data_IF_945370311413
#
_entry.id   IF_945370311413
#
_cell.length_a   1.000
_cell.length_b   1.000
_cell.length_c   1.000
_cell.angle_alpha   90.00
_cell.angle_beta   90.00
_cell.angle_gamma   90.00
#
_symmetry.space_group_name_H-M   'P 1'
#
loop_
_entity.id
_entity.type
_entity.pdbx_description
1 polymer ?
#
# COMPACT_ATOMS: atom_id res chain seq x y z
N UNK A 1 12.67 3.64 -9.89
CA UNK A 1 11.46 2.55 -10.28
C UNK A 1 10.29 3.16 -9.76
N UNK A 2 9.37 2.82 -10.76
CA UNK A 2 7.91 3.37 -10.02
C UNK A 2 6.91 2.06 -9.75
N UNK A 3 6.42 2.48 -8.53
CA UNK A 3 5.37 1.20 -8.38
C UNK A 3 4.06 1.87 -8.50
N UNK A 4 3.09 1.46 -8.36
CA UNK A 4 1.57 1.84 -8.92
C UNK A 4 0.74 0.54 -8.61
N UNK A 5 0.09 0.75 -6.80
CA UNK A 5 -1.04 0.17 -7.20
C UNK A 5 -2.29 -0.11 -7.15
N UNK A 6 -2.89 -1.03 -7.65
CA UNK A 6 -4.16 -0.91 -8.47
C UNK A 6 -5.17 -1.82 -7.30
N UNK A 7 -6.38 -0.81 -7.61
CA UNK A 7 -7.64 -1.53 -6.78
C UNK A 7 -8.81 -1.11 -7.63
N UNK A 8 -9.19 -2.49 -8.27
CA UNK A 8 -10.18 -2.78 -9.15
C UNK A 8 -11.79 -3.22 -8.49
N UNK A 9 -13.07 -1.78 -8.66
CA UNK A 9 -14.10 -2.49 -8.20
C UNK A 9 -15.23 -2.52 -9.11
N UNK A 10 -16.21 -2.96 -8.68
CA UNK A 10 -17.47 -2.34 -9.30
C UNK A 10 -18.08 -1.50 -8.86
N UNK A 11 -19.08 -1.46 -9.57
CA UNK A 11 -20.58 -0.26 -9.02
C UNK A 11 -21.00 -0.37 -7.85
N UNK A 12 -20.43 -1.08 -7.04
CA UNK A 12 -21.49 -1.27 -5.65
C UNK A 12 -20.07 -1.65 -4.79
N UNK A 13 -19.03 -1.57 -5.59
CA UNK A 13 -17.49 -1.61 -4.64
C UNK A 13 -17.27 -2.78 -4.30
N UNK A 14 -17.85 -4.12 -5.04
CA UNK A 14 -17.53 -5.22 -4.95
C UNK A 14 -15.84 -5.70 -6.05
N UNK A 15 -15.41 -6.20 -5.11
CA UNK A 15 -14.19 -6.46 -5.47
C UNK A 15 -13.87 -7.37 -7.00
N UNK A 16 -13.16 -6.55 -7.80
CA UNK A 16 -12.82 -7.42 -9.02
C UNK A 16 -12.01 -8.65 -8.77
N UNK A 17 -12.42 -9.66 -8.17
CA UNK A 17 -11.49 -11.08 -7.89
C UNK A 17 -10.75 -11.36 -8.94
N UNK A 18 -11.62 -11.92 -10.29
CA UNK A 18 -11.77 -12.39 -11.63
C UNK A 18 -11.03 -11.96 -12.45
N UNK A 19 -10.38 -10.56 -12.23
CA UNK A 19 -9.94 -10.06 -13.29
C UNK A 19 -8.87 -9.98 -13.16
N UNK A 20 -7.97 -9.03 -14.41
CA UNK A 20 -6.51 -8.50 -14.60
C UNK A 20 -6.02 -7.50 -15.19
N UNK A 21 -5.03 -7.09 -14.93
CA UNK A 21 -4.38 -5.59 -15.68
C UNK A 21 -3.55 -5.92 -16.46
N UNK A 22 -3.83 -5.27 -17.70
CA UNK A 22 -2.81 -5.19 -18.74
C UNK A 22 -2.27 -3.85 -18.70
N UNK A 23 -0.96 -3.70 -18.83
CA UNK A 23 0.09 -2.76 -18.39
C UNK A 23 1.43 -2.61 -19.84
N UNK A 24 0.62 -1.52 -20.43
CA UNK A 24 1.57 -1.67 -21.61
C UNK A 24 2.34 -0.18 -21.77
N UNK A 25 3.63 0.43 -22.40
CA UNK A 25 4.42 1.12 -22.56
C UNK A 25 3.38 2.64 -22.96
N UNK A 26 2.72 2.11 -24.43
CA UNK A 26 2.03 2.33 -25.36
C UNK A 26 0.71 1.60 -25.42
N UNK A 27 -0.31 1.57 -25.85
CA UNK A 27 -1.31 0.86 -26.66
C UNK A 27 -0.64 -0.53 -27.30
N UNK A 28 -0.60 -1.25 -27.16
CA UNK A 28 0.00 -2.65 -27.99
C UNK A 28 1.63 -2.96 -27.43
N UNK A 29 2.26 -2.36 -26.44
CA UNK A 29 3.41 -2.26 -26.29
C UNK A 29 3.69 -2.95 -24.89
N UNK A 30 3.27 -4.41 -25.13
CA UNK A 30 3.16 -4.64 -23.51
C UNK A 30 4.26 -5.14 -22.96
N UNK A 31 3.96 -4.87 -21.30
CA UNK A 31 5.02 -5.19 -20.36
C UNK A 31 4.12 -6.04 -18.89
N UNK A 32 3.39 -6.21 -18.92
CA UNK A 32 2.75 -6.51 -17.46
C UNK A 32 1.40 -7.09 -18.18
N UNK A 33 0.97 -8.69 -17.46
CA UNK A 33 -0.27 -8.79 -16.83
C UNK A 33 -0.41 -9.27 -15.39
N UNK A 34 -1.28 -8.28 -14.84
CA UNK A 34 -1.38 -8.18 -13.38
C UNK A 34 -2.29 -9.45 -13.14
N UNK A 35 -2.48 -10.20 -12.70
CA UNK A 35 -3.86 -10.86 -12.08
C UNK A 35 -4.31 -10.23 -10.81
N UNK A 36 -5.62 -10.20 -10.41
CA UNK A 36 -6.48 -9.12 -9.31
C UNK A 36 -6.27 -10.23 -8.28
N UNK A 37 -6.43 -10.02 -7.24
CA UNK A 37 -6.33 -10.98 -6.06
C UNK A 37 -7.69 -10.96 -5.69
N UNK A 38 -8.00 -11.65 -4.35
CA UNK A 38 -9.18 -11.87 -3.47
C UNK A 38 -10.25 -10.35 -3.46
N UNK A 39 -9.33 -9.52 -3.31
CA UNK A 39 -9.76 -7.98 -2.81
C UNK A 39 -9.59 -6.76 -3.99
N UNK A 40 -9.16 -7.41 -5.49
CA UNK A 40 -9.85 -6.88 -6.35
C UNK A 40 -8.12 -6.03 -6.95
N UNK A 41 -6.90 -6.31 -6.37
CA UNK A 41 -5.94 -5.60 -6.00
C UNK A 41 -4.64 -5.99 -6.68
N UNK A 42 -4.11 -5.23 -7.67
CA UNK A 42 -3.12 -5.83 -7.91
C UNK A 42 -1.59 -4.55 -8.22
N UNK A 43 0.19 -5.01 -8.23
CA UNK A 43 1.09 -3.94 -7.93
C UNK A 43 1.64 -4.07 -9.12
N UNK A 44 1.92 -2.97 -9.72
CA UNK A 44 2.45 -3.17 -10.55
C UNK A 44 4.03 -2.50 -10.75
N UNK A 45 5.13 -2.84 -10.90
CA UNK A 45 6.63 -2.27 -11.20
C UNK A 45 7.43 -2.06 -12.29
N UNK A 46 7.17 -0.74 -12.99
CA UNK A 46 8.04 -0.36 -13.83
C UNK A 46 9.04 0.53 -13.73
N UNK A 47 9.77 0.42 -14.79
CA UNK A 47 10.90 1.29 -15.47
C UNK A 47 10.42 2.56 -15.31
N UNK A 48 11.31 4.06 -14.84
CA UNK A 48 11.07 5.09 -14.27
C UNK A 48 10.39 6.16 -15.98
N UNK A 49 9.41 5.54 -16.08
CA UNK A 49 9.01 6.07 -17.30
C UNK A 49 7.98 7.27 -17.24
N UNK A 50 7.63 7.92 -18.45
CA UNK A 50 6.57 9.22 -17.75
C UNK A 50 5.54 9.14 -17.59
N UNK A 51 4.80 7.60 -18.52
CA UNK A 51 3.71 7.50 -18.32
C UNK A 51 3.47 5.94 -18.56
N UNK A 52 2.27 5.49 -18.10
CA UNK A 52 1.47 3.88 -18.80
C UNK A 52 0.68 3.87 -18.74
N UNK A 53 -0.04 2.91 -20.05
CA UNK A 53 -0.87 2.65 -20.48
C UNK A 53 -1.58 1.33 -20.11
N UNK A 54 -2.54 1.24 -19.14
CA UNK A 54 -3.31 0.39 -18.59
C UNK A 54 -4.62 -0.15 -19.41
N UNK A 55 -5.31 -1.43 -19.15
CA UNK A 55 -6.44 -1.83 -19.36
C UNK A 55 -6.74 -2.96 -18.06
N UNK A 56 -7.83 -2.80 -17.66
CA UNK A 56 -8.61 -3.99 -16.91
C UNK A 56 -9.64 -5.04 -17.38
N UNK A 57 -9.62 -6.28 -17.49
CA UNK A 57 -10.01 -6.59 -18.06
C UNK A 57 -10.72 -7.68 -16.86
N UNK A 58 -11.99 -8.12 -17.24
CA UNK A 58 -12.80 -9.14 -16.65
C UNK A 58 -13.12 -10.32 -16.96
N UNK A 59 -12.63 -11.31 -16.11
CA UNK A 59 -12.37 -12.76 -17.27
C UNK A 59 -13.45 -14.13 -16.22
N UNK A 60 -15.01 -13.56 -16.33
CA UNK A 60 -15.75 -14.31 -15.67
C UNK A 60 -16.45 -15.09 -16.65
N UNK A 61 -16.25 -16.36 -16.73
CA UNK A 61 -17.46 -17.13 -17.51
C UNK A 61 -19.27 -17.05 -17.52
N UNK A 62 -19.30 -16.07 -16.24
CA UNK A 62 -20.79 -16.04 -15.94
C UNK A 62 -21.24 -14.40 -16.52
N UNK A 63 -20.47 -14.10 -17.16
CA UNK A 63 -20.73 -13.04 -18.19
C UNK A 63 -20.75 -13.10 -20.07
N UNK A 64 -21.61 -12.82 -20.43
CA UNK A 64 -22.23 -12.74 -21.82
C UNK A 64 -20.60 -12.50 -23.12
N UNK A 65 -19.62 -11.53 -22.26
CA UNK A 65 -18.93 -11.28 -22.96
C UNK A 65 -17.70 -11.62 -22.29
N UNK A 66 -16.79 -12.91 -22.72
CA UNK A 66 -15.64 -13.22 -21.98
C UNK A 66 -14.72 -13.22 -22.29
N UNK A 67 -13.43 -13.22 -22.15
CA UNK A 67 -13.26 -11.74 -21.37
C UNK A 67 -13.24 -10.41 -21.76
N UNK A 68 -14.77 -9.34 -20.77
CA UNK A 68 -14.46 -8.16 -21.09
C UNK A 68 -13.65 -7.43 -20.59
N UNK A 69 -13.67 -6.15 -21.61
CA UNK A 69 -12.47 -4.91 -20.98
C UNK A 69 -13.40 -4.10 -20.25
N UNK A 70 -13.18 -3.23 -19.21
CA UNK A 70 -14.29 -2.48 -18.53
C UNK A 70 -13.68 -1.43 -18.49
N UNK A 71 -12.22 -1.14 -18.41
CA UNK A 71 -11.87 0.08 -18.60
C UNK A 71 -10.24 0.09 -18.97
N UNK A 72 -9.95 1.76 -19.62
CA UNK A 72 -8.32 1.54 -20.02
C UNK A 72 -7.93 3.48 -20.01
N UNK A 73 -6.74 3.07 -19.49
CA UNK A 73 -6.61 4.63 -19.42
C UNK A 73 -5.14 4.99 -19.54
N UNK A 74 -4.24 5.80 -19.28
CA UNK A 74 -2.83 6.42 -19.00
C UNK A 74 -2.85 6.68 -17.67
N UNK A 75 -1.73 6.39 -17.37
CA UNK A 75 -1.40 6.95 -16.10
C UNK A 75 -0.15 7.76 -16.01
N UNK A 76 -0.31 8.90 -15.95
CA UNK A 76 1.04 9.99 -16.30
C UNK A 76 1.46 10.31 -14.70
N UNK A 77 3.04 9.89 -14.65
CA UNK A 77 3.60 10.43 -13.75
C UNK A 77 3.98 11.57 -13.40
N UNK A 78 3.55 12.86 -13.93
CA UNK A 78 3.79 13.89 -13.55
C UNK A 78 2.15 14.51 -12.53
N UNK A 79 1.62 13.62 -12.85
CA UNK A 79 -0.12 13.88 -11.78
C UNK A 79 0.51 13.34 -10.77
N UNK A 80 1.43 12.64 -10.71
CA UNK A 80 1.72 12.38 -8.92
C UNK A 80 3.31 13.17 -8.95
N UNK A 81 4.00 13.56 -10.04
CA UNK A 81 4.99 14.27 -9.29
C UNK A 81 4.83 15.57 -8.80
N UNK A 82 3.94 16.37 -8.87
CA UNK A 82 3.23 17.68 -9.29
C UNK A 82 3.05 17.52 -7.58
N UNK A 83 2.58 16.75 -6.73
CA UNK A 83 2.27 16.47 -5.42
C UNK A 83 3.10 15.91 -4.33
N UNK A 84 4.21 16.02 -4.75
CA UNK A 84 5.63 15.91 -4.18
C UNK A 84 5.59 14.52 -3.28
N UNK A 85 6.46 13.46 -4.55
CA UNK A 85 6.95 12.31 -3.63
C UNK A 85 8.68 12.88 -2.86
N UNK A 86 8.68 13.57 -2.43
CA UNK A 86 10.04 13.77 -1.85
C UNK A 86 9.08 14.52 -0.91
N UNK A 87 8.88 13.20 0.24
CA UNK A 87 8.55 14.26 1.46
C UNK A 87 9.27 14.27 2.40
N UNK A 88 10.39 15.19 2.68
CA UNK A 88 11.19 15.24 3.59
C UNK A 88 10.41 15.59 4.75
N UNK A 89 10.18 15.33 5.72
CA UNK A 89 9.94 15.77 7.14
C UNK A 89 11.10 15.76 8.20
N UNK A 90 11.00 16.90 8.86
CA UNK A 90 12.22 17.36 9.83
C UNK A 90 12.04 17.05 11.24
N UNK A 91 12.46 16.30 11.71
CA UNK A 91 11.50 16.55 13.30
C UNK A 91 12.92 17.04 14.15
N UNK A 92 12.82 17.06 15.32
CA UNK A 92 13.53 17.79 16.45
C UNK A 92 13.44 16.83 17.59
N UNK A 93 15.29 16.41 17.84
CA UNK A 93 15.48 16.03 19.11
C UNK A 93 15.39 17.22 20.06
N UNK A 94 14.43 17.16 20.74
CA UNK A 94 14.65 18.18 22.62
C UNK A 94 14.70 18.07 23.64
N UNK A 95 15.59 18.18 24.06
CA UNK A 95 15.83 17.86 25.90
C UNK A 95 15.36 17.25 26.96
N UNK A 96 13.44 17.66 26.57
CA UNK A 96 12.62 16.77 27.77
C UNK A 96 12.84 15.28 27.67
N UNK A 97 13.56 14.72 26.82
CA UNK A 97 12.97 13.60 26.36
C UNK A 97 14.16 12.50 27.05
N UNK A 98 14.25 12.97 28.83
CA UNK A 98 15.21 12.45 29.75
C UNK A 98 14.36 11.60 30.66
N UNK A 99 14.88 10.44 30.85
CA UNK A 99 13.58 9.41 31.58
C UNK A 99 13.84 9.78 33.28
N UNK A 100 14.71 10.50 33.76
CA UNK A 100 14.51 11.28 34.65
C UNK A 100 14.83 12.82 34.87
N UNK A 101 15.05 13.65 35.66
CA UNK A 101 15.77 14.64 35.73
C UNK A 101 17.25 14.70 36.66
N UNK A 102 18.14 14.81 35.94
CA UNK A 102 19.64 14.46 35.94
C UNK A 102 19.96 13.26 34.99
N UNK A 103 18.94 12.28 34.13
CA UNK A 103 19.78 11.39 33.61
C UNK A 103 20.56 11.78 32.81
N UNK A 104 21.29 10.97 32.28
CA UNK A 104 21.91 11.06 31.14
C UNK A 104 21.56 10.48 30.01
N UNK A 105 20.60 10.03 30.13
CA UNK A 105 19.76 8.54 28.94
C UNK A 105 18.97 9.05 28.18
N UNK A 106 19.11 9.48 27.17
CA UNK A 106 17.58 10.23 26.28
C UNK A 106 17.39 9.05 25.32
N UNK A 107 15.95 8.94 25.30
CA UNK A 107 14.87 7.84 24.41
C UNK A 107 13.97 9.12 23.97
N UNK A 108 14.26 8.79 22.28
CA UNK A 108 13.77 9.52 21.13
C UNK A 108 12.60 8.56 20.67
N UNK A 109 11.25 8.41 20.71
CA UNK A 109 9.96 8.06 19.74
C UNK A 109 9.66 8.69 19.00
N UNK A 110 9.62 8.61 17.47
CA UNK A 110 8.66 9.74 16.82
C UNK A 110 8.39 8.85 15.65
N UNK A 111 7.44 8.96 14.95
CA UNK A 111 6.27 8.38 14.20
C UNK A 111 6.57 9.43 12.95
N UNK A 112 6.29 8.47 11.84
CA UNK A 112 5.96 9.66 10.36
C UNK A 112 5.42 8.40 9.86
N UNK A 113 4.32 9.24 8.92
CA UNK A 113 3.28 8.81 7.98
C UNK A 113 3.23 8.97 6.90
N UNK A 114 3.09 7.87 5.72
CA UNK A 114 2.73 8.05 4.35
C UNK A 114 2.02 8.98 3.92
N UNK A 115 1.80 10.22 3.04
CA UNK A 115 1.43 11.21 2.50
C UNK A 115 2.01 12.92 3.52
N UNK A 116 2.85 11.99 4.20
CA UNK A 116 3.59 13.37 5.23
C UNK A 116 3.18 13.66 6.33
N UNK A 117 2.38 12.55 7.09
CA UNK A 117 1.77 12.82 8.05
C UNK A 117 2.54 12.84 9.40
N UNK A 118 2.34 13.40 9.90
CA UNK A 118 3.02 12.62 11.74
C UNK A 118 1.78 12.30 12.69
N UNK A 119 0.42 12.19 11.92
CA UNK A 119 -0.48 12.11 13.45
C UNK A 119 -1.65 11.55 12.67
N UNK A 120 -1.42 10.68 11.36
CA UNK A 120 -2.74 10.15 10.55
C UNK A 120 -1.65 9.29 9.73
N UNK A 121 -2.08 7.87 9.82
CA UNK A 121 -2.07 7.11 9.01
C UNK A 121 -2.36 7.38 7.44
N UNK A 122 -1.23 6.99 6.47
CA UNK A 122 -1.94 7.41 4.96
C UNK A 122 -2.51 6.46 4.24
N UNK A 123 -2.79 6.46 3.06
CA UNK A 123 -3.16 5.16 2.40
C UNK A 123 -2.33 4.80 1.14
N UNK A 124 -1.08 4.86 1.27
CA UNK A 124 -0.10 4.58 0.13
C UNK A 124 0.73 3.99 1.21
N UNK A 125 1.97 3.16 0.17
CA UNK A 125 2.65 2.03 1.23
C UNK A 125 3.89 3.20 0.66
N UNK A 126 4.97 2.55 1.77
CA UNK A 126 6.66 3.36 1.68
C UNK A 126 7.16 2.05 0.56
N UNK A 127 8.13 2.85 0.03
CA UNK A 127 8.96 1.64 -1.30
C UNK A 127 10.24 1.67 -0.33
N UNK A 128 10.87 2.79 -0.28
CA UNK A 128 12.27 3.32 0.36
C UNK A 128 12.04 4.39 1.17
N UNK A 129 13.24 3.94 1.95
CA UNK A 129 13.49 4.87 3.48
C UNK A 129 15.02 5.55 3.13
N UNK A 130 14.87 7.00 3.36
CA UNK A 130 16.27 7.50 3.42
C UNK A 130 15.94 8.69 5.06
N UNK A 131 17.05 8.26 5.73
CA UNK A 131 16.50 8.32 7.18
C UNK A 131 18.40 9.47 7.52
N UNK A 132 18.34 10.39 7.95
CA UNK A 132 19.69 11.04 8.32
C UNK A 132 19.51 11.40 9.91
N UNK A 133 19.76 11.13 10.77
CA UNK A 133 20.11 11.37 12.51
C UNK A 133 21.50 12.28 12.58
N UNK A 134 21.15 13.07 13.27
CA UNK A 134 22.33 14.05 13.64
C UNK A 134 22.05 14.72 14.77
N UNK A 135 22.85 14.58 16.32
CA UNK A 135 22.95 15.59 17.31
C UNK A 135 24.00 16.51 17.08
N UNK A 136 23.56 17.50 18.07
CA UNK A 136 24.13 18.74 17.77
C UNK A 136 25.08 18.74 19.05
N UNK A 137 25.06 18.35 20.06
CA UNK A 137 26.13 18.54 20.89
C UNK A 137 27.39 17.53 21.06
N UNK A 138 28.33 17.69 21.08
CA UNK A 138 29.40 17.00 20.62
C UNK A 138 29.98 16.06 22.45
N UNK A 139 28.78 16.30 23.22
CA UNK A 139 29.29 15.49 24.46
C UNK A 139 28.19 14.37 24.84
N UNK A 140 27.16 14.07 23.63
CA UNK A 140 25.96 13.22 23.84
C UNK A 140 26.50 11.84 22.31
N UNK A 141 26.40 10.68 22.42
CA UNK A 141 26.39 9.50 21.47
C UNK A 141 24.93 9.03 21.41
N UNK A 142 25.13 8.55 20.68
CA UNK A 142 23.65 7.61 19.99
C UNK A 142 24.61 5.71 20.92
N UNK A 143 23.57 5.10 21.46
CA UNK A 143 23.86 3.67 21.76
C UNK A 143 22.88 2.91 21.51
N UNK A 144 21.76 3.34 20.59
CA UNK A 144 20.65 2.54 19.76
C UNK A 144 20.04 3.45 18.95
N UNK A 145 19.90 2.87 17.30
CA UNK A 145 18.56 3.12 16.46
C UNK A 145 18.27 2.06 16.08
N UNK A 146 16.76 2.23 16.44
CA UNK A 146 15.99 1.13 16.19
C UNK A 146 14.66 1.78 14.97
N UNK A 147 14.32 0.95 13.62
CA UNK A 147 13.25 1.31 13.09
C UNK A 147 12.28 0.50 13.34
N UNK A 148 10.82 0.65 12.80
CA UNK A 148 10.03 -0.44 12.93
C UNK A 148 8.68 0.29 11.68
N UNK A 149 8.55 -0.51 11.23
CA UNK A 149 7.38 0.00 9.58
C UNK A 149 6.02 -0.22 10.46
N UNK A 150 5.24 0.70 10.49
CA UNK A 150 3.78 0.90 10.88
C UNK A 150 2.89 0.19 10.10
N UNK A 151 2.20 -0.76 10.41
CA UNK A 151 1.28 -1.46 9.53
C UNK A 151 -0.12 -0.99 9.30
N UNK A 152 -1.11 -1.49 8.55
CA UNK A 152 -2.34 -0.97 8.14
C UNK A 152 -3.26 -0.94 9.11
N UNK A 153 -3.13 -1.51 10.51
CA UNK A 153 -3.56 -1.31 11.68
C UNK A 153 -2.98 -0.27 12.53
N UNK A 154 -1.94 0.07 11.87
CA UNK A 154 -1.64 1.21 13.05
C UNK A 154 -0.64 0.48 13.77
N UNK A 155 -0.30 -0.39 13.66
CA UNK A 155 0.56 -1.69 14.72
C UNK A 155 1.88 -1.33 14.45
N UNK A 156 2.98 -1.23 15.43
CA UNK A 156 4.71 -1.47 15.48
C UNK A 156 4.68 -2.70 16.14
N UNK A 157 4.16 -3.86 16.35
CA UNK A 157 4.37 -4.86 17.16
C UNK A 157 5.21 -6.25 16.00
N UNK A 158 6.46 -6.25 16.17
CA UNK A 158 6.94 -8.11 15.49
C UNK A 158 7.68 -6.59 14.25
N UNK A 159 7.59 -5.40 13.89
CA UNK A 159 7.48 -5.13 12.97
C UNK A 159 9.07 -4.11 12.69
N UNK A 160 10.16 -4.65 13.40
CA UNK A 160 11.68 -4.43 13.23
C UNK A 160 11.81 -4.64 11.96
N UNK A 161 12.85 -3.99 11.64
CA UNK A 161 13.27 -3.32 9.86
C UNK A 161 14.70 -3.02 9.84
N UNK A 162 15.12 -2.33 10.81
CA UNK A 162 16.13 -1.81 11.25
C UNK A 162 16.50 -2.01 12.33
N UNK A 163 18.12 -1.76 12.90
CA UNK A 163 18.84 -2.16 14.53
C UNK A 163 20.01 -1.50 14.46
N UNK A 164 20.41 -0.85 14.98
CA UNK A 164 21.78 -0.35 14.94
C UNK A 164 22.41 -0.11 16.71
N UNK A 165 23.29 -1.12 17.57
CA UNK A 165 23.36 -1.03 18.90
C UNK A 165 25.34 -1.06 18.66
N UNK A 166 25.82 -0.99 17.89
CA UNK A 166 27.27 -0.99 17.48
C UNK A 166 27.74 0.29 17.80
N UNK A 167 27.11 1.70 18.05
CA UNK A 167 27.58 2.37 18.78
C UNK A 167 29.03 3.17 19.67
N UNK A 168 29.93 4.00 18.84
CA UNK A 168 31.57 4.12 20.08
C UNK A 168 30.55 5.34 20.27
N UNK A 169 31.67 5.64 21.60
CA UNK A 169 31.70 7.09 22.33
C UNK A 169 31.95 8.09 21.25
N UNK A 170 30.72 9.29 20.94
CA UNK A 170 31.33 10.50 20.00
C UNK A 170 30.19 10.07 18.98
N UNK A 171 29.55 9.11 18.76
CA UNK A 171 29.02 8.86 17.29
C UNK A 171 28.12 9.42 17.39
N UNK A 172 28.06 10.91 17.18
CA UNK A 172 26.55 11.92 16.84
C UNK A 172 25.86 11.61 15.56
N UNK A 173 26.13 10.91 14.60
CA UNK A 173 25.25 11.07 13.10
C UNK A 173 25.37 9.65 12.91
N UNK A 174 24.21 8.97 11.86
CA UNK A 174 23.53 7.71 11.68
C UNK A 174 23.01 8.03 9.77
N UNK A 175 23.34 7.57 9.35
CA UNK A 175 22.64 7.52 7.72
C UNK A 175 22.02 5.82 7.70
N UNK A 176 20.89 6.01 7.14
CA UNK A 176 20.00 4.74 7.08
C UNK A 176 19.67 4.81 5.44
N UNK A 177 19.72 4.28 4.83
CA UNK A 177 19.33 3.62 3.45
C UNK A 177 18.70 2.68 2.91
N UNK A 178 17.72 2.22 2.81
CA UNK A 178 17.62 0.85 2.96
C UNK A 178 15.54 0.84 1.30
N UNK A 179 15.73 -0.18 0.88
CA UNK A 179 14.87 -0.57 0.46
C UNK A 179 13.70 -1.55 1.18
N UNK A 180 12.54 -1.03 1.19
CA UNK A 180 11.59 -2.06 2.09
C UNK A 180 11.52 -2.89 2.34
N UNK A 181 11.38 -3.48 0.66
CA UNK A 181 11.60 -5.46 0.08
C UNK A 181 12.76 -5.76 0.64
N UNK A 182 14.17 -5.37 1.14
CA UNK A 182 15.51 -5.95 1.14
C UNK A 182 15.74 -5.01 2.38
N UNK A 183 14.60 -5.15 3.60
CA UNK A 183 15.23 -4.22 4.75
C UNK A 183 16.52 -4.94 5.47
N UNK A 184 17.40 -4.23 6.13
CA UNK A 184 18.87 -4.66 6.77
C UNK A 184 18.20 -5.88 7.85
N UNK A 185 17.44 -5.53 7.97
CA UNK A 185 16.85 -6.75 9.54
C UNK A 185 15.43 -7.16 8.69
N UNK A 186 15.32 -8.45 8.54
CA UNK A 186 14.34 -9.41 7.99
C UNK A 186 12.97 -9.36 9.14
N UNK A 187 11.59 -8.61 8.75
CA UNK A 187 10.65 -8.80 9.54
C UNK A 187 9.76 -10.04 9.21
N UNK A 188 9.10 -10.90 10.63
CA UNK A 188 8.60 -11.91 10.09
C UNK A 188 6.48 -11.49 9.63
N UNK A 189 6.87 -10.22 9.77
CA UNK A 189 5.06 -9.67 9.15
C UNK A 189 5.30 -8.99 7.67
N UNK A 190 6.60 -8.61 7.13
CA UNK A 190 6.76 -7.65 6.15
C UNK A 190 6.80 -9.36 5.40
N UNK A 191 5.64 -9.41 4.49
CA UNK A 191 5.11 -10.33 3.52
C UNK A 191 5.74 -9.82 2.24
N UNK A 192 6.72 -10.51 1.52
CA UNK A 192 7.74 -10.00 0.50
C UNK A 192 6.71 -9.09 -0.54
N UNK A 193 6.75 -9.05 -1.86
CA UNK A 193 5.95 -8.51 -2.90
C UNK A 193 4.99 -7.51 -2.22
N UNK A 194 4.34 -8.25 -1.09
CA UNK A 194 3.12 -7.49 -0.75
C UNK A 194 3.22 -6.61 0.52
N UNK A 195 4.49 -5.99 0.75
CA UNK A 195 4.60 -4.61 1.62
C UNK A 195 3.53 -3.91 2.20
N UNK A 196 3.26 -4.21 3.27
CA UNK A 196 2.03 -3.26 4.14
C UNK A 196 2.81 -2.17 4.91
N UNK A 197 3.81 -1.11 4.62
CA UNK A 197 4.84 -0.33 5.31
C UNK A 197 3.94 1.10 5.32
N UNK A 198 3.24 1.60 5.97
CA UNK A 198 2.03 3.05 5.56
C UNK A 198 2.62 4.15 6.75
N UNK A 199 4.08 3.60 7.31
CA UNK A 199 4.58 4.43 8.18
C UNK A 199 5.52 4.04 8.83
N UNK A 200 6.83 4.78 9.39
CA UNK A 200 7.88 4.27 10.05
C UNK A 200 7.17 4.75 11.52
N UNK A 201 8.47 3.87 12.64
CA UNK A 201 8.77 4.31 14.00
C UNK A 201 9.81 4.26 14.40
N UNK A 202 10.64 5.49 14.81
CA UNK A 202 11.98 6.22 14.97
C UNK A 202 12.04 6.15 16.44
N UNK A 203 12.86 4.91 16.87
CA UNK A 203 13.89 4.90 17.91
C UNK A 203 15.47 5.15 18.01
N UNK A 204 15.37 6.15 18.82
CA UNK A 204 16.90 6.76 19.24
C UNK A 204 16.83 6.52 20.59
N UNK A 205 17.92 5.72 20.94
CA UNK A 205 18.60 5.71 22.78
C UNK A 205 19.81 6.33 22.51
N UNK A 206 20.60 6.86 23.45
CA UNK A 206 21.68 7.45 23.75
C UNK A 206 21.95 8.02 25.08
N UNK A 207 23.28 8.29 25.11
CA UNK A 207 23.61 9.17 26.04
C UNK A 207 24.04 10.27 26.37
N UNK A 208 24.48 11.53 27.06
CA UNK A 208 24.66 12.92 27.08
C UNK A 208 25.16 12.88 28.50
N UNK A 209 26.89 13.09 27.96
CA UNK A 209 27.75 12.81 28.89
C UNK A 209 28.02 14.27 30.09
N UNK A 210 27.40 15.54 28.91
CA UNK A 210 27.38 16.64 29.44
C UNK A 210 25.87 16.88 30.25
N UNK A 211 26.40 16.20 31.38
CA UNK A 211 24.93 16.41 32.15
C UNK A 211 24.10 17.69 32.67
N UNK A 212 22.87 18.04 32.21
CA UNK A 212 22.17 19.25 32.04
C UNK A 212 22.53 20.04 30.53
N UNK A 213 22.94 19.55 29.74
CA UNK A 213 23.15 20.80 28.55
C UNK A 213 21.82 19.54 27.74
N UNK A 214 21.59 20.16 26.86
CA UNK A 214 20.24 20.48 25.58
C UNK A 214 21.03 18.79 24.52
N UNK A 215 20.72 17.80 25.09
CA UNK A 215 20.87 16.66 23.60
C UNK A 215 19.85 16.96 22.49
N UNK A 216 20.34 18.30 21.63
CA UNK A 216 19.50 18.48 20.70
C UNK A 216 19.88 18.15 19.71
N UNK A 217 19.13 18.21 18.76
CA UNK A 217 19.42 17.23 17.32
C UNK A 217 18.13 17.16 16.45
N UNK A 218 18.83 16.21 14.95
CA UNK A 218 17.40 16.22 14.15
C UNK A 218 17.43 15.02 13.41
N UNK A 219 15.99 14.77 13.22
CA UNK A 219 15.85 13.35 12.42
C UNK A 219 15.16 13.96 10.88
N UNK A 220 15.76 13.68 10.17
CA UNK A 220 15.80 13.91 8.64
C UNK A 220 14.91 12.74 8.06
N UNK A 221 13.86 12.40 7.45
CA UNK A 221 13.44 11.45 6.83
C UNK A 221 12.94 11.57 5.54
N UNK A 222 13.09 11.02 4.29
CA UNK A 222 12.95 10.96 3.21
C UNK A 222 12.59 9.42 3.02
N UNK A 223 11.13 9.32 1.93
CA UNK A 223 10.76 8.34 1.57
C UNK A 223 10.49 8.28 0.55
N UNK A 224 9.81 7.43 -0.50
CA UNK A 224 9.48 6.64 -1.52
C UNK A 224 8.06 6.56 -1.67
N UNK A 225 7.03 6.75 -1.91
CA UNK A 225 5.68 5.57 -2.41
C UNK A 225 5.43 5.62 -2.90
N UNK A 226 4.07 4.48 -2.88
CA UNK A 226 3.04 3.97 -4.22
C UNK A 226 2.67 4.97 -4.69
N UNK A 227 2.31 4.83 -6.03
CA UNK A 227 0.55 5.58 -6.41
C UNK A 227 -0.18 4.59 -6.47
N UNK A 228 -1.37 4.75 -6.09
CA UNK A 228 -2.89 4.59 -5.74
C UNK A 228 -3.67 4.72 -6.95
N UNK A 229 -4.18 3.51 -7.99
CA UNK A 229 -4.97 3.99 -8.92
C UNK A 229 -6.83 3.28 -8.61
N UNK A 230 -7.67 3.77 -7.72
CA UNK A 230 -8.55 3.29 -7.56
C UNK A 230 -9.87 3.91 -8.59
N UNK A 231 -10.15 2.16 -9.41
CA UNK A 231 -11.09 2.36 -10.64
C UNK A 231 -12.01 1.52 -10.14
N UNK A 232 -13.24 2.22 -10.22
CA UNK A 232 -14.89 1.55 -9.94
C UNK A 232 -15.72 1.47 -11.18
N UNK A 233 -15.53 0.25 -12.04
CA UNK A 233 -15.90 0.03 -13.35
C UNK A 233 -17.77 -0.40 -13.40
N UNK A 234 -17.94 0.11 -14.21
CA UNK A 234 -19.77 -0.33 -14.88
C UNK A 234 -20.09 -1.70 -14.99
N UNK A 235 -20.29 -2.57 -13.82
CA UNK A 235 -20.56 -3.74 -14.00
C UNK A 235 -21.82 -4.14 -13.57
N UNK A 236 -22.87 -4.23 -14.64
CA UNK A 236 -24.20 -4.52 -14.24
C UNK A 236 -24.22 -6.03 -13.93
N UNK A 237 -24.96 -6.48 -12.52
CA UNK A 237 -24.95 -7.59 -12.48
C UNK A 237 -27.29 -7.98 -12.68
N UNK A 238 -27.01 -8.41 -13.27
CA UNK A 238 -29.14 -9.13 -13.28
C UNK A 238 -29.00 -10.15 -12.23
N UNK A 239 -29.77 -10.01 -11.54
CA UNK A 239 -30.57 -10.50 -10.47
C UNK A 239 -31.88 -11.44 -11.00
N UNK A 240 -32.05 -12.79 -11.91
CA UNK A 240 -33.62 -12.99 -11.56
C UNK A 240 -33.92 -13.89 -10.75
N UNK A 241 -35.14 -13.78 -9.74
CA UNK A 241 -35.62 -13.83 -8.65
C UNK A 241 -36.74 -14.77 -9.46
N UNK A 242 -37.41 -16.04 -9.29
CA UNK A 242 -38.68 -16.58 -9.43
C UNK A 242 -39.25 -16.91 -8.49
N UNK A 243 -40.52 -16.71 -8.18
CA UNK A 243 -41.22 -17.33 -7.06
C UNK A 243 -42.76 -17.85 -7.51
N UNK A 244 -42.55 -19.43 -7.00
CA UNK A 244 -44.29 -19.69 -7.45
C UNK A 244 -45.19 -19.34 -6.31
N UNK A 245 -46.10 -18.26 -7.43
CA UNK A 245 -47.16 -17.75 -6.11
C UNK A 245 -48.50 -19.05 -5.55
N UNK A 246 -48.17 -20.08 -6.42
CA UNK A 246 -49.52 -21.01 -6.64
C UNK A 246 -48.71 -22.12 -5.65
N UNK A 247 -49.46 -23.30 -4.70
CA UNK A 247 -48.71 -23.93 -4.30
C UNK A 247 -48.56 -25.46 -5.51
N UNK A 248 -48.51 -25.11 -6.50
CA UNK A 248 -47.90 -26.36 -7.76
C UNK A 248 -46.71 -26.64 -8.13
N UNK A 249 -45.58 -26.07 -7.28
CA UNK A 249 -44.08 -26.85 -7.91
C UNK A 249 -43.93 -26.29 -9.03
N UNK A 250 -43.34 -25.20 -9.24
CA UNK A 250 -42.30 -25.00 -10.42
C UNK A 250 -40.94 -25.93 -10.83
N UNK A 251 -41.21 -27.00 -11.30
CA UNK A 251 -40.30 -27.90 -12.08
C UNK A 251 -38.88 -27.27 -12.51
N UNK A 252 -38.87 -26.62 -13.18
CA UNK A 252 -37.79 -25.57 -13.56
C UNK A 252 -38.37 -24.33 -14.49
N UNK A 253 -37.87 -23.24 -14.73
CA UNK A 253 -38.00 -22.02 -15.20
C UNK A 253 -36.76 -21.76 -15.91
N UNK A 254 -37.09 -21.26 -17.49
CA UNK A 254 -35.92 -20.76 -18.21
C UNK A 254 -35.75 -19.38 -18.30
N UNK A 255 -34.70 -18.47 -18.31
CA UNK A 255 -34.51 -17.22 -18.34
C UNK A 255 -34.15 -16.99 -19.81
N UNK A 256 -34.33 -16.49 -21.04
CA UNK A 256 -33.95 -16.31 -21.87
C UNK A 256 -33.86 -14.55 -21.88
N UNK A 257 -32.64 -14.31 -22.09
CA UNK A 257 -31.72 -12.86 -22.05
C UNK A 257 -30.99 -12.38 -23.31
N UNK A 258 -31.90 -11.49 -24.05
CA UNK A 258 -30.90 -11.13 -25.17
C UNK A 258 -30.46 -10.03 -24.61
N UNK A 259 -29.47 -9.96 -25.57
CA UNK A 259 -28.43 -8.62 -25.75
C UNK A 259 -28.54 -7.97 -27.58
N UNK A 260 -28.50 -6.95 -27.25
CA UNK A 260 -28.04 -6.27 -28.51
C UNK A 260 -26.73 -5.81 -29.11
N UNK A 261 -25.99 -6.43 -28.17
CA UNK A 261 -24.33 -6.10 -28.31
C UNK A 261 -23.82 -7.60 -28.53
N UNK A 262 -23.05 -7.84 -29.59
CA UNK A 262 -21.57 -8.60 -29.33
C UNK A 262 -21.88 -9.82 -29.29
N UNK A 263 -22.35 -10.99 -28.39
CA UNK A 263 -23.39 -12.30 -28.56
C UNK A 263 -24.80 -12.48 -28.87
N UNK A 264 -24.99 -12.61 -29.68
CA UNK A 264 -26.54 -13.30 -29.68
C UNK A 264 -26.51 -14.60 -29.12
N UNK A 265 -26.20 -15.08 -28.28
CA UNK A 265 -27.01 -16.27 -27.87
C UNK A 265 -27.28 -15.86 -26.28
N UNK A 266 -28.90 -15.96 -26.30
CA UNK A 266 -29.33 -15.76 -24.81
C UNK A 266 -28.77 -17.42 -24.69
N UNK A 267 -28.89 -17.32 -22.74
CA UNK A 267 -27.94 -18.28 -22.05
C UNK A 267 -29.26 -18.81 -21.17
N UNK A 268 -29.54 -19.65 -21.48
CA UNK A 268 -30.33 -20.19 -20.49
C UNK A 268 -29.79 -20.94 -19.58
N UNK A 269 -30.49 -20.44 -18.19
CA UNK A 269 -30.19 -20.47 -16.90
C UNK A 269 -31.37 -21.69 -16.12
N UNK A 270 -30.58 -22.48 -16.12
CA UNK A 270 -31.61 -23.59 -15.54
C UNK A 270 -31.57 -22.90 -13.78
N UNK A 271 -32.57 -22.56 -13.40
CA UNK A 271 -32.82 -22.64 -11.91
C UNK A 271 -33.26 -23.72 -11.46
N UNK A 272 -32.23 -23.48 -10.29
CA UNK A 272 -32.57 -24.89 -9.49
C UNK A 272 -33.79 -24.48 -8.05
N UNK A 273 -34.90 -24.92 -7.70
CA UNK A 273 -35.50 -24.62 -6.55
C UNK A 273 -35.17 -24.60 -5.31
N UNK A 274 -35.01 -24.07 -4.40
CA UNK A 274 -34.81 -24.18 -2.90
C UNK A 274 -35.74 -25.18 -2.82
N UNK A 275 -35.56 -25.98 -1.83
CA UNK A 275 -36.09 -27.57 -1.33
C UNK A 275 -37.31 -27.23 -1.09
N UNK A 276 -38.17 -26.45 -1.08
CA UNK A 276 -39.29 -25.78 -0.47
C UNK A 276 -40.69 -26.08 -1.30
N UNK A 277 -39.65 -25.67 -3.08
CA UNK A 277 -41.03 -26.33 -4.27
C UNK A 277 -41.11 -24.33 -4.99
#
# INVERSE_FOLDING_TARGET
MWTIDFEMVDYDKEPLNYGYILVNETPGVYLANLTLDEYGKATFRGQNQSEYYYKVIYDNDDYNINPTALNESYIYRSTYEQNNKYLAQTLYIKQLNLNAKDDIAFNVSQRVYTNGSLTELGNKKITHVNINVSLLDQGSDFTSVRIYYIDIDNSTEGNLIYENTSYVAADIEEIIDFDVRDPPIASVNLLGDSYEVYGLLIELIGDNSSGGTPCDGVIKVNFTETTNIYNVTDLVKLNVKIVDTYDVGVSAATVNVNSTQGRAAGFDVDLKTDGTG
#
